data_IF_674280749399
#
_entry.id   IF_674280749399
#
_cell.length_a   1.000
_cell.length_b   1.000
_cell.length_c   1.000
_cell.angle_alpha   90.00
_cell.angle_beta   90.00
_cell.angle_gamma   90.00
#
_symmetry.space_group_name_H-M   'P 1'
#
loop_
_entity.id
_entity.type
_entity.pdbx_description
1 polymer ?
#
# COMPACT_ATOMS: atom_id res chain seq x y z
N UNK A 1 -30.89 43.33 -64.98
CA UNK A 1 -30.48 42.37 -63.47
C UNK A 1 -32.07 42.17 -63.45
N UNK A 2 -32.24 40.54 -63.40
CA UNK A 2 -33.45 39.98 -62.75
C UNK A 2 -33.66 38.84 -62.37
N UNK A 3 -33.44 39.11 -60.79
CA UNK A 3 -33.32 38.10 -59.83
C UNK A 3 -34.13 36.94 -59.96
N UNK A 4 -33.55 35.23 -60.50
CA UNK A 4 -34.73 34.53 -60.23
C UNK A 4 -34.55 33.88 -59.45
N UNK A 5 -35.64 34.01 -58.26
CA UNK A 5 -36.20 33.17 -56.85
C UNK A 5 -35.91 31.52 -57.12
N UNK A 6 -34.44 31.05 -56.85
CA UNK A 6 -34.94 29.27 -56.46
C UNK A 6 -35.08 29.11 -54.89
N UNK A 7 -36.48 28.26 -55.15
CA UNK A 7 -37.06 27.83 -53.66
C UNK A 7 -36.39 26.72 -53.30
N UNK A 8 -35.89 26.88 -51.69
CA UNK A 8 -35.66 25.84 -51.48
C UNK A 8 -36.37 24.97 -50.69
N UNK A 9 -37.07 23.61 -50.80
CA UNK A 9 -37.74 22.65 -50.34
C UNK A 9 -36.46 22.28 -48.74
N UNK A 10 -37.60 22.33 -47.66
CA UNK A 10 -36.41 21.62 -46.45
C UNK A 10 -36.63 20.23 -46.86
N UNK A 11 -35.35 19.59 -46.25
CA UNK A 11 -34.73 18.54 -46.39
C UNK A 11 -35.67 17.61 -45.63
N UNK A 12 -36.29 16.38 -45.33
CA UNK A 12 -36.34 15.74 -44.35
C UNK A 12 -35.27 15.26 -43.33
N UNK A 13 -35.92 15.64 -41.92
CA UNK A 13 -34.87 15.29 -40.85
C UNK A 13 -34.40 13.43 -40.85
N UNK A 14 -33.18 13.80 -40.89
CA UNK A 14 -32.43 11.94 -41.32
C UNK A 14 -32.36 11.31 -39.34
N UNK A 15 -33.06 10.64 -39.06
CA UNK A 15 -33.28 10.03 -37.51
C UNK A 15 -31.63 9.85 -37.18
N UNK A 16 -30.97 10.37 -36.83
CA UNK A 16 -29.92 10.47 -36.02
C UNK A 16 -30.07 9.30 -35.38
N UNK A 17 -29.47 7.88 -35.36
CA UNK A 17 -29.22 6.91 -34.52
C UNK A 17 -28.12 6.90 -33.97
N UNK A 18 -28.33 7.58 -32.84
CA UNK A 18 -27.35 7.49 -31.85
C UNK A 18 -26.68 6.11 -31.55
N UNK A 19 -25.42 6.69 -31.96
CA UNK A 19 -24.06 5.66 -31.57
C UNK A 19 -24.15 5.89 -29.87
N UNK A 20 -25.00 4.57 -29.37
CA UNK A 20 -24.81 4.47 -27.85
C UNK A 20 -23.06 4.15 -28.07
N UNK A 21 -22.43 5.10 -27.49
CA UNK A 21 -21.44 4.61 -26.90
C UNK A 21 -21.16 4.01 -25.62
N UNK A 22 -21.22 2.69 -25.34
CA UNK A 22 -21.26 2.31 -24.14
C UNK A 22 -20.76 3.12 -23.15
N UNK A 23 -20.97 3.53 -22.36
CA UNK A 23 -20.46 4.40 -21.20
C UNK A 23 -19.24 3.33 -20.89
N UNK A 24 -18.69 3.13 -20.78
CA UNK A 24 -17.35 2.35 -19.54
C UNK A 24 -17.97 2.41 -18.45
N UNK A 25 -18.69 1.29 -18.18
CA UNK A 25 -18.64 1.02 -16.67
C UNK A 25 -18.52 1.98 -15.93
N UNK A 26 -19.45 2.39 -15.13
CA UNK A 26 -18.77 3.39 -14.18
C UNK A 26 -18.19 2.74 -13.25
N UNK A 27 -17.40 2.67 -12.23
CA UNK A 27 -16.98 2.19 -11.29
C UNK A 27 -17.98 1.79 -10.18
N UNK A 28 -19.63 1.32 -10.26
CA UNK A 28 -20.04 1.17 -9.49
C UNK A 28 -19.75 0.91 -8.34
N UNK A 29 -19.19 1.86 -7.08
CA UNK A 29 -18.97 1.08 -6.03
C UNK A 29 -19.84 0.39 -5.07
N UNK A 30 -19.92 -0.75 -4.81
CA UNK A 30 -20.46 -1.85 -4.23
C UNK A 30 -21.26 -0.58 -2.42
N UNK A 31 -22.68 -0.68 -2.41
CA UNK A 31 -22.70 0.11 -1.67
C UNK A 31 -22.64 0.13 -0.13
N UNK A 32 -22.49 -1.24 0.57
CA UNK A 32 -22.31 -2.17 1.18
C UNK A 32 -20.57 -1.56 1.77
N UNK A 33 -19.66 -1.35 1.09
CA UNK A 33 -18.35 -0.97 0.70
C UNK A 33 -18.08 0.54 1.08
N UNK A 34 -19.12 1.30 0.75
CA UNK A 34 -19.41 2.95 0.80
C UNK A 34 -19.49 3.03 2.29
N UNK A 35 -20.66 2.78 2.76
CA UNK A 35 -21.29 2.64 4.03
C UNK A 35 -20.24 1.94 5.16
N UNK A 36 -19.62 0.79 4.29
CA UNK A 36 -18.40 0.56 5.46
C UNK A 36 -16.97 1.68 5.40
N UNK A 37 -16.79 1.90 4.35
CA UNK A 37 -16.03 3.15 4.43
C UNK A 37 -16.39 4.80 5.31
N UNK A 38 -17.44 5.38 5.23
CA UNK A 38 -18.31 5.71 5.75
C UNK A 38 -17.85 5.51 7.28
N UNK A 39 -18.68 4.47 7.87
CA UNK A 39 -18.46 4.23 9.38
C UNK A 39 -17.22 4.11 9.96
N UNK A 40 -15.91 3.86 8.89
CA UNK A 40 -15.02 3.45 9.55
C UNK A 40 -14.01 4.90 9.79
N UNK A 41 -14.60 5.46 9.14
CA UNK A 41 -14.24 7.49 9.10
C UNK A 41 -14.77 7.95 10.44
N UNK A 42 -15.85 7.67 10.63
CA UNK A 42 -16.87 8.22 11.51
C UNK A 42 -16.67 7.36 12.97
N UNK A 43 -16.54 6.43 13.21
CA UNK A 43 -16.15 5.40 14.21
C UNK A 43 -15.37 6.41 15.65
N UNK A 44 -15.74 6.32 16.57
CA UNK A 44 -14.65 6.50 17.19
C UNK A 44 -13.34 5.36 17.46
N UNK A 45 -12.51 6.05 18.47
CA UNK A 45 -11.25 4.53 18.06
C UNK A 45 -11.32 3.40 18.59
N UNK A 46 -12.29 3.13 20.00
CA UNK A 46 -12.55 2.12 20.56
C UNK A 46 -13.28 1.49 19.74
N UNK A 47 -14.19 1.78 18.83
CA UNK A 47 -15.43 1.70 18.02
C UNK A 47 -14.65 0.89 17.10
N UNK A 48 -14.15 1.88 16.35
CA UNK A 48 -13.00 1.61 15.36
C UNK A 48 -12.50 0.36 15.15
N UNK A 49 -11.35 -0.06 16.21
CA UNK A 49 -11.14 -1.13 16.89
C UNK A 49 -11.24 -2.17 16.65
N UNK A 50 -12.40 -2.39 17.11
CA UNK A 50 -13.56 -3.63 17.24
C UNK A 50 -14.17 -3.80 16.08
N UNK A 51 -14.65 -2.79 14.83
CA UNK A 51 -14.86 -2.96 13.97
C UNK A 51 -13.73 -3.99 12.93
N UNK A 52 -12.29 -3.12 12.92
CA UNK A 52 -11.52 -3.74 12.32
C UNK A 52 -11.11 -5.06 12.48
N UNK A 53 -11.20 -5.36 13.77
CA UNK A 53 -11.35 -6.58 14.21
C UNK A 53 -12.13 -7.83 14.14
N UNK A 54 -13.42 -7.29 13.92
CA UNK A 54 -14.55 -7.84 13.05
C UNK A 54 -14.10 -8.42 11.79
N UNK A 55 -13.69 -7.11 11.20
CA UNK A 55 -14.12 -7.27 9.72
C UNK A 55 -12.41 -8.64 8.91
N UNK A 56 -12.00 -8.23 10.38
CA UNK A 56 -10.30 -9.25 9.80
C UNK A 56 -11.01 -10.68 10.29
N UNK A 57 -11.65 -11.32 11.14
CA UNK A 57 -12.12 -12.62 11.72
C UNK A 57 -13.08 -13.05 10.74
N UNK A 58 -14.17 -11.94 10.10
CA UNK A 58 -14.82 -12.54 9.27
C UNK A 58 -14.69 -12.40 7.67
N UNK A 59 -13.13 -11.88 7.67
CA UNK A 59 -12.76 -11.96 6.18
C UNK A 59 -13.31 -11.06 5.15
N UNK A 60 -12.90 -10.86 4.00
CA UNK A 60 -13.08 -9.71 3.08
C UNK A 60 -14.56 -10.58 2.13
N UNK A 61 -15.28 -10.19 3.16
CA UNK A 61 -16.94 -10.77 2.46
C UNK A 61 -17.91 -9.65 1.25
N UNK A 62 -16.83 -8.52 0.71
CA UNK A 62 -17.25 -7.86 -0.69
C UNK A 62 -16.60 -8.00 -1.76
N UNK A 63 -17.27 -8.39 -3.22
CA UNK A 63 -16.40 -7.99 -4.50
C UNK A 63 -15.45 -7.58 -4.06
N UNK A 64 -14.13 -7.53 -5.06
CA UNK A 64 -13.14 -7.34 -4.87
C UNK A 64 -13.28 -5.05 -5.44
N UNK A 65 -12.60 -4.74 -4.64
CA UNK A 65 -12.95 -2.94 -4.25
C UNK A 65 -11.29 -2.47 -4.68
N UNK A 66 -11.33 -0.77 -4.79
CA UNK A 66 -10.41 -0.16 -5.45
C UNK A 66 -9.98 0.97 -4.42
N UNK A 67 -8.75 0.82 -3.86
CA UNK A 67 -7.81 1.36 -2.93
C UNK A 67 -8.16 2.69 -3.00
N UNK A 68 -8.67 3.50 -4.27
CA UNK A 68 -8.76 5.05 -4.39
C UNK A 68 -9.99 5.04 -3.59
N UNK A 69 -10.74 4.46 -3.14
CA UNK A 69 -12.30 4.88 -2.40
C UNK A 69 -11.87 4.66 -0.97
N UNK A 70 -11.05 3.85 -0.63
CA UNK A 70 -10.35 3.75 0.68
C UNK A 70 -9.05 4.61 1.58
N UNK A 71 -8.76 5.71 0.45
CA UNK A 71 -8.33 6.81 0.66
C UNK A 71 -8.36 7.75 2.06
N UNK A 72 -9.34 8.49 2.26
CA UNK A 72 -9.92 8.71 3.83
C UNK A 72 -9.57 7.83 4.66
N UNK A 73 -10.35 6.40 4.79
CA UNK A 73 -9.66 5.49 5.80
C UNK A 73 -8.08 5.27 6.58
N UNK A 74 -7.29 5.34 4.69
CA UNK A 74 -5.97 4.90 4.98
C UNK A 74 -5.28 6.17 5.51
N UNK A 75 -5.89 7.75 5.39
CA UNK A 75 -5.24 9.03 5.62
C UNK A 75 -5.63 9.07 7.47
N UNK A 76 -6.70 7.86 7.60
CA UNK A 76 -7.21 8.34 9.54
C UNK A 76 -5.71 7.02 10.00
N UNK A 77 -5.82 6.24 9.29
CA UNK A 77 -4.85 4.80 9.78
C UNK A 77 -3.15 6.24 9.82
N UNK A 78 -3.02 6.71 8.71
CA UNK A 78 -1.28 7.45 8.43
C UNK A 78 -1.22 8.49 9.86
N UNK A 79 -2.71 8.96 10.15
CA UNK A 79 -2.47 10.14 11.15
C UNK A 79 -2.43 9.38 12.39
N UNK A 80 -3.05 8.43 12.67
CA UNK A 80 -2.88 7.67 13.66
C UNK A 80 -1.11 7.14 14.38
N UNK A 81 -1.41 5.91 12.77
CA UNK A 81 0.34 5.53 12.95
C UNK A 81 1.44 6.60 13.31
N UNK A 82 1.28 8.25 12.43
CA UNK A 82 2.01 8.75 13.15
C UNK A 82 2.26 9.55 14.04
N UNK A 83 1.14 9.34 14.90
CA UNK A 83 1.17 9.95 16.64
C UNK A 83 1.70 8.35 17.09
N UNK A 84 1.67 7.75 17.03
CA UNK A 84 2.23 6.40 17.58
C UNK A 84 3.59 6.56 16.95
N UNK A 85 4.47 6.59 16.01
CA UNK A 85 5.69 6.99 15.64
C UNK A 85 6.57 8.11 16.73
N UNK A 86 5.58 9.65 17.07
CA UNK A 86 5.88 10.02 17.56
C UNK A 86 6.09 9.64 18.96
N UNK A 87 5.32 9.60 19.83
CA UNK A 87 5.02 8.87 20.97
C UNK A 87 5.73 8.60 21.45
N UNK A 88 6.24 7.22 20.74
CA UNK A 88 7.24 6.14 21.01
C UNK A 88 8.59 5.99 20.55
N UNK A 89 9.01 7.53 19.88
CA UNK A 89 10.07 7.70 19.30
C UNK A 89 10.14 6.79 17.98
N UNK A 90 9.76 6.13 17.33
CA UNK A 90 9.92 4.77 15.94
C UNK A 90 11.03 5.40 15.28
N UNK A 91 11.33 6.67 15.15
CA UNK A 91 12.11 7.31 13.82
C UNK A 91 13.28 7.42 14.42
N UNK A 92 14.46 6.85 12.92
CA UNK A 92 15.65 6.74 12.98
C UNK A 92 16.38 6.79 11.72
N UNK A 93 17.43 6.60 11.32
CA UNK A 93 18.18 6.35 10.23
C UNK A 93 17.64 5.54 8.94
N UNK A 94 17.12 6.39 7.87
CA UNK A 94 16.14 6.48 6.93
C UNK A 94 14.58 6.26 7.08
N UNK A 95 14.00 6.90 8.37
CA UNK A 95 12.94 7.23 8.19
C UNK A 95 13.05 8.56 6.68
N UNK A 96 11.55 8.97 6.66
CA UNK A 96 11.50 9.69 5.93
C UNK A 96 11.48 11.13 6.58
N UNK A 97 12.29 11.94 6.61
CA UNK A 97 12.67 13.48 6.83
C UNK A 97 10.83 14.02 7.09
N UNK A 98 10.86 14.74 7.86
CA UNK A 98 9.70 15.84 7.95
C UNK A 98 10.21 16.84 7.21
N UNK A 99 8.72 17.62 6.88
CA UNK A 99 8.65 18.35 5.74
C UNK A 99 8.14 19.60 6.52
N UNK A 100 8.85 20.23 6.62
CA UNK A 100 8.01 22.20 6.88
C UNK A 100 6.44 22.10 5.75
N UNK A 101 5.84 22.90 6.20
CA UNK A 101 4.76 23.61 5.58
C UNK A 101 4.83 23.98 4.35
N UNK A 102 6.11 24.54 3.86
CA UNK A 102 6.60 24.75 3.08
C UNK A 102 7.22 23.79 2.17
N UNK A 103 7.52 22.65 2.26
CA UNK A 103 8.21 21.22 1.70
C UNK A 103 9.58 21.21 2.15
N UNK A 104 10.02 22.43 2.24
CA UNK A 104 11.93 22.08 3.47
C UNK A 104 11.74 20.97 4.18
N UNK A 105 13.04 20.34 3.85
CA UNK A 105 12.86 19.30 5.19
C UNK A 105 13.22 19.77 6.30
N UNK A 106 12.60 19.42 7.41
CA UNK A 106 12.95 20.06 8.66
C UNK A 106 14.15 19.27 8.78
N UNK A 107 15.18 19.96 9.47
CA UNK A 107 16.93 19.77 9.96
C UNK A 107 16.29 19.09 11.06
N UNK A 108 16.38 17.58 11.32
CA UNK A 108 16.44 16.95 12.51
C UNK A 108 17.72 17.40 13.21
N UNK A 109 17.57 17.92 14.30
CA UNK A 109 19.11 18.34 15.32
C UNK A 109 19.32 16.91 16.10
N UNK A 110 18.87 16.14 15.44
CA UNK A 110 19.77 14.88 16.48
C UNK A 110 19.89 13.75 15.18
N UNK A 111 20.91 14.21 14.33
CA UNK A 111 21.25 13.28 13.15
C UNK A 111 22.13 11.93 13.90
N UNK A 112 22.15 11.63 14.75
CA UNK A 112 22.22 10.58 15.20
C UNK A 112 21.55 9.49 16.54
N UNK A 113 19.91 10.11 15.80
CA UNK A 113 18.81 9.44 16.26
C UNK A 113 18.63 7.43 15.72
N UNK A 114 18.78 7.12 16.63
CA UNK A 114 18.86 5.37 16.15
C UNK A 114 17.61 4.77 15.85
N UNK A 115 16.23 5.28 16.91
CA UNK A 115 15.29 5.14 16.48
C UNK A 115 13.99 4.38 17.19
N UNK A 116 14.69 3.48 17.86
CA UNK A 116 14.56 2.41 18.90
C UNK A 116 13.33 2.65 20.07
N UNK A 117 12.44 1.60 19.80
CA UNK A 117 11.45 2.04 21.36
C UNK A 117 11.24 2.09 22.39
N UNK A 118 11.51 2.94 22.90
CA UNK A 118 12.24 3.37 24.24
C UNK A 118 10.88 2.71 25.17
N UNK A 119 9.85 3.14 25.09
CA UNK A 119 8.22 3.32 26.33
C UNK A 119 7.82 1.66 25.45
N UNK A 120 7.68 0.89 26.47
CA UNK A 120 6.08 0.08 25.88
C UNK A 120 4.82 0.24 25.92
N UNK A 121 4.38 -0.26 24.83
CA UNK A 121 2.72 0.24 23.93
C UNK A 121 1.83 0.17 25.00
N UNK A 122 0.99 1.25 25.09
CA UNK A 122 -0.15 0.88 25.99
C UNK A 122 -0.92 -0.08 25.11
N UNK A 123 -1.71 -0.58 25.87
CA UNK A 123 -2.42 -1.89 25.65
C UNK A 123 -2.93 -1.60 24.31
N UNK A 124 -4.49 -0.28 24.55
CA UNK A 124 -5.16 0.48 23.41
C UNK A 124 -4.51 0.40 22.27
N UNK A 125 -3.12 1.09 22.55
CA UNK A 125 -2.41 1.40 21.24
C UNK A 125 -1.79 0.48 20.47
N UNK A 126 -1.23 -0.78 20.96
CA UNK A 126 -1.03 -1.81 20.35
C UNK A 126 -1.94 -2.53 19.87
N UNK A 127 -3.52 -2.63 20.31
CA UNK A 127 -4.43 -3.12 19.51
C UNK A 127 -5.00 -2.80 18.04
N UNK A 128 -5.22 -1.26 18.38
CA UNK A 128 -5.04 0.07 17.44
C UNK A 128 -4.13 -0.63 16.64
N UNK A 129 -2.55 -0.41 16.68
CA UNK A 129 -1.69 -1.09 15.86
C UNK A 129 -2.18 -1.73 14.89
N UNK A 130 -2.01 -3.06 15.65
CA UNK A 130 -2.48 -4.33 15.29
C UNK A 130 -3.74 -4.55 14.09
N UNK A 131 -4.87 -3.68 14.65
CA UNK A 131 -5.70 -4.05 13.61
C UNK A 131 -6.07 -3.37 12.61
N UNK A 132 -4.87 -2.07 12.62
CA UNK A 132 -5.03 -1.72 11.60
C UNK A 132 -3.90 -1.96 10.36
N UNK A 133 -2.71 -2.70 10.54
CA UNK A 133 -1.91 -3.96 10.22
C UNK A 133 -2.78 -4.70 9.51
N UNK A 134 -3.78 -5.69 10.41
CA UNK A 134 -4.66 -6.68 9.77
C UNK A 134 -5.33 -6.34 8.38
N UNK A 135 -5.84 -5.08 9.02
CA UNK A 135 -7.17 -4.23 8.10
C UNK A 135 -6.27 -3.28 6.83
N UNK A 136 -5.31 -3.22 6.37
CA UNK A 136 -4.60 -2.61 5.90
C UNK A 136 -4.28 -4.20 4.94
N UNK A 137 -3.82 -5.47 5.39
CA UNK A 137 -3.23 -6.46 4.76
C UNK A 137 -4.54 -6.96 3.83
N UNK A 138 -5.67 -6.93 4.91
CA UNK A 138 -6.57 -7.20 4.08
C UNK A 138 -7.22 -6.94 2.86
N UNK A 139 -7.22 -5.46 3.43
CA UNK A 139 -7.41 -4.44 2.21
C UNK A 139 -6.98 -4.56 0.96
N UNK A 140 -5.72 -4.89 1.14
CA UNK A 140 -4.78 -4.54 -0.27
C UNK A 140 -4.60 -6.25 -0.51
N UNK A 141 -5.09 -7.37 -0.10
CA UNK A 141 -4.87 -8.32 -0.82
C UNK A 141 -6.47 -8.45 -1.76
N UNK A 142 -7.42 -7.63 -1.08
CA UNK A 142 -8.73 -7.70 -2.07
C UNK A 142 -8.91 -6.05 -2.94
N UNK A 143 -8.25 -5.49 -3.02
CA UNK A 143 -8.35 -4.63 -3.76
C UNK A 143 -7.33 -4.26 -5.08
N UNK A 144 -7.63 -3.80 -5.82
CA UNK A 144 -7.22 -3.17 -7.03
C UNK A 144 -6.32 -1.81 -7.00
N UNK A 145 -5.67 -1.28 -7.65
CA UNK A 145 -4.45 -0.07 -7.80
C UNK A 145 -3.74 0.11 -6.29
N UNK A 146 -3.04 -1.13 -6.22
CA UNK A 146 -2.77 -1.06 -4.61
C UNK A 146 -1.39 0.01 -5.08
N UNK A 147 -0.67 0.41 -5.79
CA UNK A 147 0.12 1.33 -6.16
C UNK A 147 -0.44 2.57 -5.39
N UNK A 148 -1.32 3.37 -5.33
CA UNK A 148 -1.96 4.51 -4.61
C UNK A 148 -1.43 3.98 -2.98
N UNK A 149 -1.36 3.07 -2.56
CA UNK A 149 -1.01 2.86 -0.64
C UNK A 149 0.53 3.59 -0.91
N UNK A 150 0.56 4.52 -0.06
CA UNK A 150 1.89 5.25 -0.04
C UNK A 150 2.42 5.46 1.53
N UNK A 151 1.55 4.71 2.58
CA UNK A 151 2.38 4.49 4.07
C UNK A 151 3.08 4.07 3.97
N UNK A 152 4.06 3.11 3.26
CA UNK A 152 4.85 2.41 3.16
C UNK A 152 6.55 2.97 4.00
N UNK A 153 6.32 4.42 4.15
CA UNK A 153 7.28 5.30 4.83
C UNK A 153 7.11 5.03 6.44
N UNK A 154 5.72 4.99 6.75
CA UNK A 154 5.27 4.44 8.48
C UNK A 154 5.65 2.94 8.91
N UNK A 155 5.09 2.31 8.12
CA UNK A 155 5.50 0.77 8.07
C UNK A 155 6.88 0.86 8.07
N UNK A 156 7.99 1.20 7.79
CA UNK A 156 9.28 1.26 7.73
C UNK A 156 10.16 2.00 8.85
N UNK A 157 9.50 2.56 9.84
CA UNK A 157 9.33 3.30 10.85
C UNK A 157 9.37 2.50 12.04
N UNK A 158 8.03 1.79 11.64
CA UNK A 158 7.88 0.28 12.87
C UNK A 158 8.45 -0.80 12.93
N UNK A 159 9.81 -0.95 11.77
CA UNK A 159 10.72 -2.01 11.72
C UNK A 159 11.80 -1.60 12.69
N UNK A 160 11.03 -0.68 13.82
CA UNK A 160 12.55 -0.10 14.65
C UNK A 160 11.19 -0.35 16.52
N UNK A 161 10.08 -1.53 16.20
CA UNK A 161 9.27 -1.48 17.45
C UNK A 161 10.26 -2.29 18.28
N UNK A 162 10.33 -2.54 19.44
CA UNK A 162 10.45 -3.58 20.39
C UNK A 162 9.54 -4.72 20.90
N UNK A 163 8.21 -3.83 20.21
CA UNK A 163 7.01 -5.42 20.53
C UNK A 163 7.00 -6.38 19.41
N UNK A 164 7.30 -7.44 19.90
CA UNK A 164 7.27 -8.35 18.68
C UNK A 164 6.15 -8.66 17.79
N UNK A 165 5.17 -8.54 18.37
CA UNK A 165 3.74 -8.54 17.91
C UNK A 165 3.28 -7.66 16.95
N UNK A 166 3.54 -6.34 17.39
CA UNK A 166 3.57 -5.00 15.92
C UNK A 166 4.59 -5.42 14.69
N UNK A 167 6.04 -5.75 15.39
CA UNK A 167 6.59 -6.18 14.66
C UNK A 167 6.82 -7.17 13.60
N UNK A 168 6.00 -8.14 14.49
CA UNK A 168 5.72 -9.67 13.22
C UNK A 168 4.66 -8.95 12.08
N UNK A 169 3.24 -8.21 12.92
CA UNK A 169 2.14 -7.91 11.80
C UNK A 169 2.79 -6.65 10.86
N UNK A 170 3.93 -6.17 11.09
CA UNK A 170 4.63 -5.01 10.18
C UNK A 170 5.09 -6.02 8.93
N UNK A 171 5.91 -6.81 9.22
CA UNK A 171 7.19 -7.53 8.15
C UNK A 171 6.45 -8.53 7.63
N UNK A 172 4.83 -9.22 7.83
CA UNK A 172 3.77 -9.59 7.23
C UNK A 172 3.16 -8.98 6.58
N UNK A 173 2.50 -7.94 6.89
CA UNK A 173 2.07 -6.80 5.54
C UNK A 173 3.09 -6.85 4.94
N UNK A 174 3.91 -6.29 5.17
CA UNK A 174 5.28 -5.66 4.20
C UNK A 174 5.58 -6.87 3.28
N UNK A 175 6.00 -8.22 3.90
CA UNK A 175 6.43 -9.57 2.63
C UNK A 175 5.43 -9.71 2.18
N UNK A 176 4.01 -9.55 1.91
CA UNK A 176 2.95 -9.95 1.66
C UNK A 176 2.75 -8.85 0.15
N UNK A 177 2.87 -8.01 0.30
CA UNK A 177 3.27 -6.97 -0.34
C UNK A 177 4.15 -7.25 -1.48
N UNK A 178 5.50 -7.51 -0.79
CA UNK A 178 6.46 -7.83 -1.46
C UNK A 178 6.28 -8.68 -2.52
N UNK A 179 5.58 -9.80 -2.24
CA UNK A 179 5.48 -11.19 -2.70
C UNK A 179 4.57 -10.63 -3.91
N UNK A 180 3.19 -10.06 -3.71
CA UNK A 180 2.93 -9.44 -4.67
C UNK A 180 3.15 -8.79 -5.71
N UNK A 181 4.48 -8.12 -5.95
CA UNK A 181 4.56 -7.41 -7.00
C UNK A 181 5.31 -8.50 -7.58
N UNK A 182 6.44 -9.22 -7.21
CA UNK A 182 7.04 -10.22 -8.03
C UNK A 182 6.42 -10.79 -9.09
N UNK A 183 5.29 -11.07 -8.81
CA UNK A 183 4.21 -11.73 -9.57
C UNK A 183 3.67 -11.27 -11.19
N UNK A 184 3.80 -9.57 -10.46
CA UNK A 184 3.19 -8.36 -11.27
C UNK A 184 3.66 -7.81 -12.55
N UNK A 185 5.66 -8.10 -12.01
CA UNK A 185 6.19 -7.35 -13.08
C UNK A 185 6.37 -5.92 -13.18
N UNK A 186 5.61 -5.11 -12.54
CA UNK A 186 4.66 -3.66 -12.00
C UNK A 186 6.52 -2.93 -11.71
N UNK A 187 6.80 -2.52 -12.60
CA UNK A 187 7.67 -1.24 -13.25
C UNK A 187 7.63 -0.47 -11.36
N UNK A 188 8.36 -0.18 -10.66
CA UNK A 188 8.43 0.58 -9.80
C UNK A 188 9.36 1.89 -9.71
N UNK A 189 8.50 2.93 -10.64
CA UNK A 189 8.73 4.14 -10.87
C UNK A 189 8.53 5.01 -9.26
N UNK A 190 8.53 4.47 -8.30
CA UNK A 190 8.69 5.19 -6.72
C UNK A 190 8.74 4.23 -5.61
N UNK A 191 9.81 3.15 -5.78
CA UNK A 191 10.41 2.88 -4.57
C UNK A 191 9.70 2.02 -3.64
N UNK A 192 9.94 0.77 -2.87
CA UNK A 192 9.52 -0.11 -2.15
C UNK A 192 10.97 0.77 -0.51
N UNK A 193 9.38 1.36 -0.57
CA UNK A 193 9.78 2.77 0.92
C UNK A 193 10.36 1.79 2.42
N UNK A 194 10.85 0.84 1.95
CA UNK A 194 11.11 0.16 3.35
C UNK A 194 12.96 0.15 2.59
N UNK A 195 13.42 0.36 4.18
CA UNK A 195 14.81 0.59 4.02
C UNK A 195 15.23 -0.99 4.10
N UNK A 196 16.27 -1.08 2.89
CA UNK A 196 17.13 -2.39 2.74
C UNK A 196 18.00 -2.75 3.91
N UNK A 197 18.76 -1.69 4.50
CA UNK A 197 19.04 -1.76 5.69
C UNK A 197 18.66 -2.39 7.11
N UNK A 198 17.81 -1.62 7.43
CA UNK A 198 16.67 -1.82 8.48
C UNK A 198 16.43 -3.79 8.59
N UNK A 199 16.37 -4.13 7.06
CA UNK A 199 16.03 -5.20 6.77
C UNK A 199 16.97 -6.45 6.92
N UNK A 200 18.08 -6.13 6.89
CA UNK A 200 19.60 -6.71 6.82
C UNK A 200 19.95 -6.73 8.41
N UNK A 201 19.83 -5.32 8.90
CA UNK A 201 20.36 -5.06 10.37
C UNK A 201 19.43 -5.99 11.07
N UNK A 202 18.11 -6.09 10.81
CA UNK A 202 16.97 -7.20 11.65
C UNK A 202 17.21 -9.01 10.92
N UNK A 203 17.81 -8.86 10.08
CA UNK A 203 18.62 -10.23 9.78
C UNK A 203 19.50 -10.65 10.88
N UNK A 204 20.52 -9.88 10.78
CA UNK A 204 21.47 -10.25 11.41
C UNK A 204 21.48 -10.34 12.86
N UNK A 205 20.79 -9.43 13.52
CA UNK A 205 20.06 -9.80 15.02
C UNK A 205 19.63 -10.74 15.18
N UNK A 206 18.74 -11.25 14.18
CA UNK A 206 17.93 -12.54 14.26
C UNK A 206 18.67 -14.04 14.14
N UNK A 207 19.69 -14.00 13.37
CA UNK A 207 20.83 -14.72 13.22
C UNK A 207 21.82 -15.14 14.44
N UNK A 208 22.02 -14.44 15.10
CA UNK A 208 22.46 -14.16 16.44
C UNK A 208 21.70 -14.74 17.27
N UNK A 209 20.36 -14.84 17.30
CA UNK A 209 19.52 -15.09 18.41
C UNK A 209 19.22 -16.57 18.07
N UNK A 210 19.11 -16.86 16.85
CA UNK A 210 19.09 -18.11 16.55
C UNK A 210 20.30 -19.13 16.42
N UNK A 211 20.86 -18.95 17.50
CA UNK A 211 22.03 -19.83 17.27
C UNK A 211 22.54 -21.41 17.14
N UNK A 212 22.82 -21.74 15.68
CA UNK A 212 22.89 -22.76 15.50
C UNK A 212 21.97 -23.69 14.65
N UNK A 213 21.24 -22.48 13.40
CA UNK A 213 21.14 -23.21 11.87
C UNK A 213 21.33 -22.49 10.95
N UNK A 214 22.62 -22.93 10.06
CA UNK A 214 23.73 -22.82 9.13
C UNK A 214 22.78 -22.42 7.68
N UNK A 215 21.58 -21.01 8.10
CA UNK A 215 21.43 -20.82 6.36
C UNK A 215 22.36 -20.19 5.47
N UNK A 216 23.25 -21.28 5.36
CA UNK A 216 24.06 -21.32 4.14
C UNK A 216 23.61 -21.49 3.04
N UNK A 217 23.50 -20.50 1.84
CA UNK A 217 23.52 -19.78 0.80
C UNK A 217 21.64 -19.88 0.56
N UNK A 218 21.19 -19.02 0.47
CA UNK A 218 20.71 -18.28 -0.83
C UNK A 218 21.20 -17.80 -2.15
N UNK A 219 21.92 -18.15 -2.55
CA UNK A 219 22.69 -17.51 -3.82
C UNK A 219 21.82 -17.78 -4.72
N UNK A 220 20.79 -16.03 -5.39
CA UNK A 220 20.85 -16.14 -6.49
C UNK A 220 20.76 -17.42 -8.03
N UNK A 221 20.26 -18.34 -8.08
CA UNK A 221 20.65 -18.80 -9.12
C UNK A 221 20.66 -18.01 -10.50
N UNK A 222 20.95 -17.13 -10.79
CA UNK A 222 21.17 -16.88 -12.39
C UNK A 222 21.71 -17.72 -13.16
N UNK A 223 21.47 -18.82 -13.72
CA UNK A 223 21.82 -19.87 -14.63
C UNK A 223 20.32 -19.81 -15.16
N UNK A 224 20.30 -18.87 -16.44
CA UNK A 224 19.59 -19.26 -17.58
C UNK A 224 19.67 -20.06 -18.43
N UNK A 225 19.75 -21.14 -18.48
CA UNK A 225 20.61 -22.35 -19.17
C UNK A 225 20.10 -22.07 -20.42
N UNK A 226 20.57 -21.23 -21.42
CA UNK A 226 20.11 -20.55 -22.97
C UNK A 226 20.72 -22.09 -23.52
N UNK A 227 20.26 -22.88 -23.87
CA UNK A 227 20.10 -24.57 -24.29
C UNK A 227 19.84 -23.19 -25.71
N UNK A 228 20.33 -22.79 -27.11
CA UNK A 228 20.50 -22.59 -28.25
C UNK A 228 21.23 -23.31 -29.47
N UNK A 229 20.75 -24.27 -29.99
CA UNK A 229 21.42 -25.09 -30.93
C UNK A 229 22.01 -24.66 -32.00
N UNK A 230 22.93 -25.84 -32.57
CA UNK A 230 24.01 -25.51 -33.66
C UNK A 230 23.66 -25.11 -35.00
N UNK A 231 24.78 -23.97 -35.51
CA UNK A 231 25.12 -23.35 -37.03
C UNK A 231 25.16 -24.44 -37.83
N UNK A 232 24.29 -24.83 -38.21
CA UNK A 232 24.52 -25.63 -39.75
C UNK A 232 25.12 -24.86 -40.72
N UNK A 233 26.61 -25.04 -41.22
CA UNK A 233 27.76 -24.92 -41.86
C UNK A 233 27.18 -26.00 -42.96
N UNK A 234 26.51 -25.71 -44.21
CA UNK A 234 27.27 -26.68 -44.94
C UNK A 234 27.31 -25.49 -46.78
N UNK A 235 28.00 -25.86 -47.61
CA UNK A 235 27.40 -25.60 -48.94
C UNK A 235 27.93 -24.10 -49.72
#
# INVERSE_FOLDING_TARGET
MTRIKRSWKKAPETVSRGFVLRRTKRNDQNPKVVVLIKNFVELGDNELITALEDAIKTGWQYPRSDLMFWIPVLNRFDAYLEGVIKEYDLRGPGSKKEKDSDGKEIKENDSNRIGVQVNEFAPITKRMTLAIFGFIKLLLENCTNRKLFSSYDRLNDFLLTTDTDVLLANLRLILRSAQQWSVQHQDMNGGFGISHSRLLDLLQSWSSIGGTASFNSIQPTTSFSRSHLPILSQG
#
